data_IF_898640748174
#
_entry.id   IF_898640748174
#
_cell.length_a   1.000
_cell.length_b   1.000
_cell.length_c   1.000
_cell.angle_alpha   90.00
_cell.angle_beta   90.00
_cell.angle_gamma   90.00
#
_symmetry.space_group_name_H-M   'P 1'
#
loop_
_entity.id
_entity.type
_entity.pdbx_description
1 polymer ?
#
# COMPACT_ATOMS: atom_id res chain seq x y z
N UNK A 1 3.55 -5.07 -32.48
CA UNK A 1 3.18 -4.59 -31.27
C UNK A 1 3.54 -5.14 -29.84
N UNK A 2 4.14 -4.07 -29.18
CA UNK A 2 4.47 -4.57 -28.34
C UNK A 2 3.92 -4.51 -26.73
N UNK A 3 3.89 -5.66 -26.15
CA UNK A 3 3.16 -5.54 -24.95
C UNK A 3 3.81 -4.90 -23.84
N UNK A 4 4.68 -4.62 -23.73
CA UNK A 4 5.22 -3.72 -22.62
C UNK A 4 5.20 -2.38 -23.10
N UNK A 5 4.87 -1.83 -24.26
CA UNK A 5 4.56 -0.12 -25.01
C UNK A 5 2.88 -0.34 -24.41
N UNK A 6 2.13 -0.90 -24.56
CA UNK A 6 0.58 -1.35 -23.97
C UNK A 6 0.51 -0.78 -22.45
N UNK A 7 1.49 -1.88 -22.02
CA UNK A 7 1.34 -1.59 -20.51
C UNK A 7 2.25 -0.61 -20.23
N UNK A 8 3.01 0.31 -20.54
CA UNK A 8 3.76 1.66 -20.53
C UNK A 8 2.66 2.91 -20.47
N UNK A 9 1.81 3.03 -21.86
CA UNK A 9 0.55 3.66 -22.02
C UNK A 9 -0.19 3.25 -20.68
N UNK A 10 -0.81 1.96 -20.26
CA UNK A 10 -1.52 2.40 -18.98
C UNK A 10 -0.86 2.83 -17.87
N UNK A 11 0.43 2.74 -17.75
CA UNK A 11 1.04 3.68 -16.64
C UNK A 11 1.03 5.26 -16.49
N UNK A 12 0.69 5.64 -17.83
CA UNK A 12 1.29 6.99 -18.09
C UNK A 12 -0.05 7.71 -18.57
N UNK A 13 -1.62 7.43 -17.48
CA UNK A 13 -2.72 8.15 -17.89
C UNK A 13 -2.52 9.66 -17.24
N UNK A 14 -2.20 10.07 -18.08
CA UNK A 14 -2.76 11.98 -18.13
C UNK A 14 -4.26 12.17 -17.80
N UNK A 15 -4.62 11.97 -16.85
CA UNK A 15 -5.98 12.25 -16.36
C UNK A 15 -6.48 13.56 -16.73
N UNK A 16 -6.75 13.53 -18.12
CA UNK A 16 -7.49 15.01 -18.60
C UNK A 16 -8.84 15.36 -17.98
N UNK A 17 -9.23 16.53 -17.31
CA UNK A 17 -10.13 16.69 -16.48
C UNK A 17 -11.71 16.67 -17.18
N UNK A 18 -12.15 15.31 -17.61
CA UNK A 18 -13.74 15.57 -17.60
C UNK A 18 -14.19 15.59 -16.31
N UNK A 19 -14.81 16.56 -16.02
CA UNK A 19 -15.21 17.16 -14.95
C UNK A 19 -17.01 16.42 -14.71
N UNK A 20 -17.06 15.56 -14.26
CA UNK A 20 -18.50 14.80 -13.82
C UNK A 20 -19.24 15.74 -12.77
N UNK A 21 -20.83 15.51 -12.48
CA UNK A 21 -21.49 17.18 -12.66
C UNK A 21 -22.05 16.99 -11.16
N UNK A 22 -22.07 18.07 -10.24
CA UNK A 22 -22.41 19.27 -9.95
C UNK A 22 -23.51 18.79 -8.73
N UNK A 23 -23.96 17.08 -8.61
CA UNK A 23 -25.19 16.29 -8.25
C UNK A 23 -24.72 15.97 -6.80
N UNK A 24 -23.52 15.52 -6.42
CA UNK A 24 -23.03 15.31 -5.18
C UNK A 24 -22.51 16.49 -3.98
N UNK A 25 -22.19 17.59 -4.99
CA UNK A 25 -22.07 18.75 -4.20
C UNK A 25 -24.14 19.07 -3.08
N UNK A 26 -24.70 18.92 -3.70
CA UNK A 26 -26.44 19.22 -3.29
C UNK A 26 -26.58 18.75 -2.39
N UNK A 27 -25.57 17.70 -1.82
CA UNK A 27 -26.21 16.45 -0.36
C UNK A 27 -25.18 17.16 0.75
N UNK A 28 -23.96 17.76 0.26
CA UNK A 28 -23.19 18.62 1.47
C UNK A 28 -23.98 19.84 1.91
N UNK A 29 -24.86 20.40 1.16
CA UNK A 29 -25.47 21.60 1.18
C UNK A 29 -26.12 21.62 2.40
N UNK A 30 -26.63 20.26 2.80
CA UNK A 30 -28.25 19.78 3.45
C UNK A 30 -27.86 20.05 5.26
N UNK A 31 -26.93 19.38 5.48
CA UNK A 31 -26.84 19.49 7.24
C UNK A 31 -25.39 19.77 7.81
N UNK A 32 -25.44 20.97 7.78
CA UNK A 32 -24.96 21.86 8.75
C UNK A 32 -24.69 23.48 8.62
N UNK A 33 -25.61 23.97 9.59
CA UNK A 33 -26.07 25.12 9.82
C UNK A 33 -25.20 25.64 10.64
N UNK A 34 -24.59 26.86 10.48
CA UNK A 34 -24.64 27.93 11.76
C UNK A 34 -23.44 28.10 12.82
N UNK A 35 -22.11 28.84 12.61
CA UNK A 35 -21.42 29.56 13.24
C UNK A 35 -20.59 29.08 14.02
N UNK A 36 -19.15 29.64 14.39
CA UNK A 36 -18.23 30.09 14.77
C UNK A 36 -17.83 29.50 16.36
N UNK A 37 -16.76 29.48 16.67
CA UNK A 37 -15.54 30.62 17.31
C UNK A 37 -14.63 29.58 18.01
N UNK A 38 -13.09 30.41 18.04
CA UNK A 38 -11.69 30.01 18.55
C UNK A 38 -12.04 30.05 20.08
N UNK A 39 -11.42 29.40 20.65
CA UNK A 39 -10.21 29.67 21.84
C UNK A 39 -9.26 28.25 22.04
N UNK A 40 -7.99 28.65 22.49
CA UNK A 40 -6.67 27.87 22.41
C UNK A 40 -6.06 27.35 24.50
N UNK A 41 -6.07 26.34 24.36
CA UNK A 41 -5.20 25.54 24.96
C UNK A 41 -5.29 24.98 26.00
N UNK A 42 -4.56 24.15 26.92
CA UNK A 42 -3.97 23.24 26.67
C UNK A 42 -3.57 21.52 27.12
N UNK A 43 -2.41 20.13 26.78
CA UNK A 43 -2.00 19.29 27.70
C UNK A 43 -2.49 18.20 27.56
N UNK A 44 -2.00 17.26 27.22
CA UNK A 44 -1.84 15.36 27.51
C UNK A 44 -2.72 14.87 27.71
N UNK A 45 -2.68 13.40 27.15
CA UNK A 45 -2.68 11.85 27.52
C UNK A 45 -4.01 11.84 27.45
N UNK A 46 -4.04 11.22 26.13
CA UNK A 46 -5.09 9.68 25.99
C UNK A 46 -5.88 10.08 24.41
N UNK A 47 -5.40 9.45 23.64
CA UNK A 47 -6.11 9.93 22.17
C UNK A 47 -7.18 8.90 22.37
N UNK A 48 -8.74 9.88 21.67
CA UNK A 48 -9.95 9.15 21.73
C UNK A 48 -9.92 8.92 20.17
N UNK A 49 -10.41 8.24 19.47
CA UNK A 49 -10.48 8.28 18.31
C UNK A 49 -10.57 10.18 17.52
N UNK A 50 -10.27 10.20 17.04
CA UNK A 50 -10.65 11.02 15.94
C UNK A 50 -11.80 10.35 14.75
N UNK A 51 -13.01 10.77 15.22
CA UNK A 51 -13.97 10.03 14.12
C UNK A 51 -13.89 11.45 12.95
N UNK A 52 -13.25 10.43 12.11
CA UNK A 52 -12.98 11.39 10.52
C UNK A 52 -14.32 10.91 9.77
N UNK A 53 -14.41 11.97 8.88
CA UNK A 53 -16.03 12.28 8.15
C UNK A 53 -16.73 10.79 7.80
N UNK A 54 -17.54 10.67 7.77
CA UNK A 54 -18.76 9.53 7.79
C UNK A 54 -18.56 8.90 6.57
N UNK A 55 -17.71 9.11 5.03
CA UNK A 55 -17.53 8.56 4.50
C UNK A 55 -16.47 7.65 3.81
N UNK A 56 -16.71 6.29 3.81
CA UNK A 56 -15.61 5.64 3.88
C UNK A 56 -14.96 5.48 2.88
N UNK A 57 -15.12 6.39 0.94
CA UNK A 57 -14.29 6.38 0.00
C UNK A 57 -13.75 7.57 0.30
N UNK A 58 -13.60 8.40 0.87
CA UNK A 58 -13.00 9.52 1.53
C UNK A 58 -11.88 9.03 2.91
N UNK A 59 -12.16 8.36 3.89
CA UNK A 59 -10.88 7.41 4.63
C UNK A 59 -10.34 6.61 3.76
N UNK A 60 -10.60 6.23 2.77
CA UNK A 60 -10.14 5.10 1.72
C UNK A 60 -8.92 6.06 0.81
N UNK A 61 -9.10 7.31 0.84
CA UNK A 61 -8.63 8.22 -0.21
C UNK A 61 -7.62 9.12 0.65
N UNK A 62 -7.76 9.22 1.65
CA UNK A 62 -6.73 9.19 2.88
C UNK A 62 -5.37 8.59 3.18
N UNK A 63 -6.36 6.70 3.34
CA UNK A 63 -5.42 5.96 3.40
C UNK A 63 -4.19 5.90 2.15
N UNK A 64 -4.62 5.77 1.39
CA UNK A 64 -4.37 5.68 -0.04
C UNK A 64 -3.41 6.57 -0.34
N UNK A 65 -3.60 7.92 0.26
CA UNK A 65 -2.59 8.94 -0.19
C UNK A 65 -1.17 9.18 0.99
N UNK A 66 -1.76 8.39 2.29
CA UNK A 66 -0.68 8.81 3.37
C UNK A 66 -0.05 7.41 2.55
N UNK A 67 -0.35 5.82 2.05
CA UNK A 67 0.61 5.10 1.70
C UNK A 67 1.37 5.47 0.77
N UNK A 68 0.94 6.40 -0.42
CA UNK A 68 1.90 6.85 -1.59
C UNK A 68 2.90 8.06 -1.53
N UNK A 69 2.51 8.83 -0.25
CA UNK A 69 3.40 9.59 0.33
C UNK A 69 4.39 9.15 0.67
N UNK A 70 4.49 7.88 1.99
CA UNK A 70 5.38 7.53 2.44
C UNK A 70 5.89 6.52 1.30
N UNK A 71 5.62 5.61 0.51
CA UNK A 71 6.40 5.37 -0.62
C UNK A 71 6.96 6.08 -1.33
N UNK A 72 6.75 7.28 -1.64
CA UNK A 72 7.70 8.26 -2.37
C UNK A 72 8.51 8.59 -1.23
N UNK A 73 8.57 8.96 -0.21
CA UNK A 73 9.33 9.33 1.08
C UNK A 73 10.45 8.19 0.53
N UNK A 74 9.93 7.06 0.98
CA UNK A 74 11.14 6.14 1.32
C UNK A 74 11.97 5.63 -0.05
N UNK A 75 11.73 5.70 -1.47
CA UNK A 75 12.67 5.78 -2.48
C UNK A 75 13.27 6.97 -2.57
N UNK A 76 12.89 8.18 -2.37
CA UNK A 76 13.56 9.27 -2.49
C UNK A 76 14.70 9.46 -1.46
N UNK A 77 14.32 8.95 -0.23
CA UNK A 77 15.61 8.81 0.95
C UNK A 77 16.29 7.97 0.45
N UNK A 78 16.14 6.78 0.00
CA UNK A 78 17.21 5.65 -0.66
C UNK A 78 17.54 6.08 -2.04
N UNK A 79 16.96 6.87 -2.58
CA UNK A 79 18.03 7.42 -3.86
C UNK A 79 18.76 8.30 -4.20
N UNK A 80 18.74 9.22 -2.69
CA UNK A 80 19.55 10.44 -2.14
C UNK A 80 20.69 9.33 -1.12
N UNK A 81 20.35 8.67 -0.59
CA UNK A 81 21.09 7.80 0.67
C UNK A 81 22.54 6.98 -0.98
N UNK A 82 23.40 7.59 -1.24
CA UNK A 82 24.40 6.72 -2.26
C UNK A 82 24.75 5.76 -1.36
N UNK A 83 24.81 5.02 0.04
CA UNK A 83 25.48 4.15 0.25
C UNK A 83 24.16 2.57 -0.11
N UNK A 84 22.91 2.90 -0.70
CA UNK A 84 21.97 2.03 -0.44
C UNK A 84 22.56 1.60 -2.01
N UNK A 85 22.94 2.18 -3.09
CA UNK A 85 23.46 1.69 -4.63
C UNK A 85 24.56 2.26 -4.17
N UNK A 86 25.52 1.50 -3.57
CA UNK A 86 26.94 1.69 -3.74
C UNK A 86 28.01 1.52 -4.78
N UNK A 87 27.56 -0.06 -5.31
CA UNK A 87 28.41 -0.65 -6.35
C UNK A 87 27.71 -0.79 -8.13
N UNK A 88 28.76 -0.84 -8.40
CA UNK A 88 28.57 -0.69 -9.92
C UNK A 88 26.89 -1.61 -10.37
N UNK A 89 26.82 -2.97 -10.05
CA UNK A 89 25.65 -3.73 -10.23
C UNK A 89 24.47 -3.21 -9.37
N UNK A 90 24.74 -2.30 -8.16
CA UNK A 90 23.06 -1.39 -7.63
C UNK A 90 23.26 -0.58 -8.27
N UNK A 91 24.18 0.25 -8.94
CA UNK A 91 23.62 1.47 -9.53
C UNK A 91 23.54 1.43 -11.15
N UNK A 92 23.68 -0.12 -11.47
CA UNK A 92 22.85 -0.16 -12.68
C UNK A 92 21.63 -0.41 -12.85
N UNK A 93 20.37 -0.45 -11.70
CA UNK A 93 19.04 -0.95 -11.38
C UNK A 93 18.70 0.53 -11.00
N UNK A 94 19.19 1.66 -10.39
CA UNK A 94 18.93 2.91 -10.30
C UNK A 94 18.17 3.27 -11.15
N UNK A 95 17.61 3.11 -11.95
CA UNK A 95 16.61 3.59 -13.64
C UNK A 95 15.31 2.76 -12.78
N UNK A 96 15.21 1.95 -12.01
CA UNK A 96 14.25 1.44 -11.70
C UNK A 96 13.27 1.27 -10.55
N UNK A 97 14.15 2.02 -10.00
CA UNK A 97 13.63 2.71 -8.38
C UNK A 97 13.36 4.25 -9.08
N UNK A 98 14.34 5.02 -9.92
CA UNK A 98 13.21 6.29 -10.10
C UNK A 98 12.37 5.89 -10.75
N UNK A 99 12.26 5.07 -11.66
CA UNK A 99 10.63 4.68 -12.43
C UNK A 99 9.41 4.31 -11.32
N UNK A 100 9.64 3.46 -10.16
CA UNK A 100 8.67 3.55 -9.08
C UNK A 100 8.39 4.67 -8.64
N UNK A 101 9.54 5.44 -7.92
CA UNK A 101 9.73 6.55 -7.12
C UNK A 101 8.45 7.67 -8.10
N UNK A 102 8.89 7.85 -8.93
CA UNK A 102 8.35 8.73 -10.37
C UNK A 102 6.43 8.06 -10.33
N UNK A 103 6.08 6.71 -10.54
CA UNK A 103 5.13 6.40 -10.09
C UNK A 103 4.01 6.50 -9.12
N UNK A 104 4.83 6.39 -7.78
CA UNK A 104 4.62 6.81 -6.80
C UNK A 104 3.94 8.07 -6.32
N UNK A 105 5.00 9.10 -7.16
CA UNK A 105 4.64 10.48 -7.04
C UNK A 105 3.57 10.96 -7.68
N UNK A 106 3.00 10.45 -8.44
CA UNK A 106 2.03 10.19 -9.93
C UNK A 106 0.36 10.22 -9.27
N UNK A 107 0.67 8.82 -7.84
CA UNK A 107 -0.49 8.49 -7.71
C UNK A 107 -1.08 9.36 -6.47
N UNK A 108 0.18 9.96 -5.47
CA UNK A 108 0.29 10.48 -4.81
C UNK A 108 -0.81 12.17 -4.94
N UNK A 109 -0.23 12.65 -5.86
CA UNK A 109 -0.73 13.28 -7.20
C UNK A 109 -2.14 13.68 -7.85
N UNK A 110 -2.50 12.15 -8.06
CA UNK A 110 -3.85 11.81 -8.38
C UNK A 110 -4.29 12.25 -7.10
N UNK A 111 -4.32 11.35 -5.91
CA UNK A 111 -5.01 11.38 -5.15
C UNK A 111 -5.39 12.92 -4.32
N UNK A 112 -4.18 13.38 -4.26
CA UNK A 112 -4.02 15.46 -4.16
C UNK A 112 -4.93 15.75 -5.04
N UNK A 113 -5.15 16.10 -5.61
CA UNK A 113 -6.01 16.56 -7.10
C UNK A 113 -7.73 16.28 -6.86
N UNK A 114 -8.02 14.66 -6.70
CA UNK A 114 -8.91 14.34 -6.49
C UNK A 114 -9.64 15.01 -5.37
N UNK A 115 -8.66 14.60 -3.87
CA UNK A 115 -9.38 15.53 -2.98
C UNK A 115 -9.34 17.27 -3.05
N UNK A 116 -8.71 17.80 -3.88
CA UNK A 116 -8.95 19.17 -4.24
C UNK A 116 -10.24 19.32 -5.02
N UNK A 117 -10.26 18.99 -5.93
CA UNK A 117 -11.31 18.83 -7.06
C UNK A 117 -12.47 18.76 -6.25
N UNK A 118 -12.66 17.69 -5.24
CA UNK A 118 -13.96 17.62 -4.31
C UNK A 118 -13.96 18.51 -3.38
N UNK A 119 -13.19 19.73 -3.38
CA UNK A 119 -13.69 21.04 -2.63
C UNK A 119 -12.64 20.50 -0.88
N UNK A 120 -12.01 19.25 -0.75
CA UNK A 120 -11.16 18.92 0.16
C UNK A 120 -9.74 19.73 0.12
N UNK A 121 -9.26 19.98 1.56
CA UNK A 121 -8.08 20.04 1.78
C UNK A 121 -7.11 18.84 1.79
N UNK A 122 -6.01 18.73 1.21
CA UNK A 122 -5.49 17.69 1.37
C UNK A 122 -4.36 17.84 2.66
N UNK A 123 -4.25 16.70 3.29
CA UNK A 123 -3.43 16.64 4.65
C UNK A 123 -1.96 17.05 4.34
N UNK A 124 -1.29 17.59 5.28
CA UNK A 124 0.41 17.99 4.99
C UNK A 124 0.89 16.25 4.97
N UNK A 125 2.10 16.75 3.97
CA UNK A 125 2.61 14.80 4.12
C UNK A 125 3.28 14.68 5.10
N UNK A 126 3.06 13.68 6.20
CA UNK A 126 3.84 13.71 7.38
C UNK A 126 5.29 13.36 7.34
N UNK A 127 6.13 13.58 8.48
CA UNK A 127 7.51 13.16 8.11
C UNK A 127 7.79 11.75 8.53
N UNK A 128 8.45 11.01 7.44
CA UNK A 128 8.65 9.65 7.59
C UNK A 128 10.25 8.85 7.76
N UNK A 129 10.20 7.81 8.59
CA UNK A 129 11.47 7.38 9.69
C UNK A 129 11.34 5.91 8.97
N UNK A 130 11.89 5.50 8.57
CA UNK A 130 12.16 4.18 7.75
C UNK A 130 13.18 3.15 8.90
N UNK A 131 13.80 3.92 9.95
CA UNK A 131 13.96 3.15 10.94
C UNK A 131 12.55 2.69 11.73
N UNK A 132 11.78 2.70 11.61
CA UNK A 132 10.64 2.34 12.42
C UNK A 132 10.65 3.19 13.97
N UNK A 133 11.39 4.11 13.99
CA UNK A 133 11.68 4.38 15.13
C UNK A 133 10.37 6.07 15.50
N UNK A 134 9.63 6.41 14.61
CA UNK A 134 8.59 7.03 14.62
C UNK A 134 8.84 8.54 14.76
N UNK A 135 10.32 8.83 14.22
CA UNK A 135 10.86 10.20 14.80
C UNK A 135 11.29 10.13 16.21
N UNK A 136 11.61 9.54 17.00
CA UNK A 136 11.72 9.17 18.38
C UNK A 136 12.90 8.68 18.53
N UNK A 137 13.71 9.66 18.81
CA UNK A 137 15.33 8.89 19.47
C UNK A 137 14.93 7.60 20.61
N UNK A 138 14.65 7.96 21.39
CA UNK A 138 13.70 6.83 22.56
C UNK A 138 13.30 5.56 22.09
N UNK A 139 12.77 5.55 20.62
CA UNK A 139 11.99 4.63 20.43
C UNK A 139 12.80 3.82 19.96
N UNK A 140 12.88 2.76 20.25
CA UNK A 140 13.53 0.83 19.31
C UNK A 140 13.46 1.18 17.63
N UNK A 141 14.56 0.83 17.08
CA UNK A 141 15.08 1.09 16.21
C UNK A 141 14.46 -0.85 15.35
N UNK A 142 13.83 -0.14 14.44
CA UNK A 142 12.76 -1.94 13.91
C UNK A 142 13.50 -2.01 12.90
N UNK A 143 13.89 -1.65 11.74
CA UNK A 143 14.48 -2.01 10.54
C UNK A 143 15.96 -1.11 10.41
N UNK A 144 16.96 -1.62 10.99
CA UNK A 144 18.40 -1.04 11.30
C UNK A 144 18.57 -1.22 9.47
N UNK A 145 19.91 -0.31 9.18
CA UNK A 145 20.58 0.10 8.03
C UNK A 145 19.61 -0.18 6.83
N UNK A 146 18.31 0.31 6.70
CA UNK A 146 17.79 0.72 5.35
C UNK A 146 18.08 1.31 4.50
N UNK A 147 18.65 2.89 5.35
CA UNK A 147 19.13 3.51 4.45
C UNK A 147 20.53 3.65 4.05
N UNK A 148 21.55 2.04 4.25
CA UNK A 148 23.13 2.38 4.12
C UNK A 148 23.33 0.84 3.63
N UNK A 149 22.11 -0.19 3.66
CA UNK A 149 22.43 -1.42 3.16
C UNK A 149 21.35 -1.65 1.95
N UNK A 150 21.75 -2.06 0.90
CA UNK A 150 21.22 -2.50 -0.55
C UNK A 150 20.03 -3.79 0.06
N UNK A 151 20.49 -4.85 0.92
CA UNK A 151 20.17 -5.72 1.01
C UNK A 151 18.92 -5.35 2.42
N UNK A 152 19.17 -4.51 3.18
CA UNK A 152 18.11 -4.21 4.40
C UNK A 152 17.18 -2.91 3.51
N UNK A 153 17.33 -2.31 2.55
CA UNK A 153 16.79 -1.61 1.63
C UNK A 153 15.44 -2.72 1.32
N UNK A 154 16.37 -3.79 0.37
CA UNK A 154 15.28 -3.95 -0.54
C UNK A 154 14.48 -5.15 0.39
N UNK A 155 14.63 -5.74 1.77
CA UNK A 155 13.69 -6.60 2.51
C UNK A 155 12.63 -5.59 3.07
N UNK A 156 12.91 -3.93 3.14
CA UNK A 156 11.67 -3.05 3.70
C UNK A 156 11.17 -2.93 2.38
N UNK A 157 11.31 -2.69 1.32
CA UNK A 157 10.48 -2.35 0.19
C UNK A 157 10.27 -3.53 -0.20
N UNK A 158 10.48 -4.85 -0.07
CA UNK A 158 9.66 -5.70 -0.77
C UNK A 158 8.03 -5.96 0.24
N UNK A 159 8.68 -5.65 1.56
CA UNK A 159 7.12 -5.64 2.53
C UNK A 159 6.35 -4.52 2.15
N UNK A 160 6.97 -2.98 1.97
CA UNK A 160 5.98 -1.74 1.82
C UNK A 160 5.25 -2.02 0.24
N UNK A 161 6.28 -2.58 -0.79
CA UNK A 161 5.25 -2.68 -1.63
C UNK A 161 4.39 -4.10 -1.83
N UNK A 162 4.80 -4.82 -1.79
CA UNK A 162 3.64 -6.22 -1.02
C UNK A 162 2.47 -5.42 -0.38
N UNK A 163 2.62 -5.03 1.09
CA UNK A 163 1.33 -3.88 1.55
C UNK A 163 0.90 -3.31 0.96
N UNK A 164 1.69 -2.73 -0.08
CA UNK A 164 1.09 -1.48 -0.76
C UNK A 164 -0.13 -1.99 -2.10
N UNK A 165 0.16 -3.48 -2.31
CA UNK A 165 -0.63 -3.76 -3.45
C UNK A 165 -2.13 -4.61 -2.71
N UNK A 166 -1.69 -4.86 -1.36
CA UNK A 166 -2.81 -5.59 -0.67
C UNK A 166 -3.93 -4.65 0.03
N UNK A 167 -2.99 -3.08 0.82
CA UNK A 167 -3.89 -2.32 1.09
C UNK A 167 -4.83 -1.27 -0.11
N UNK A 168 -4.50 -1.62 -1.10
CA UNK A 168 -5.41 -1.21 -2.74
C UNK A 168 -6.51 -2.14 -2.53
N UNK A 169 -6.59 -3.61 -2.99
CA UNK A 169 -7.26 -4.09 -2.76
C UNK A 169 -8.16 -4.38 -1.47
N UNK A 170 -7.65 -4.00 -0.11
CA UNK A 170 -8.82 -3.98 0.73
C UNK A 170 -9.35 -2.85 0.38
N UNK A 171 -8.85 -1.34 0.12
CA UNK A 171 -10.04 -0.53 0.11
C UNK A 171 -10.67 -0.48 -1.40
N UNK A 172 -10.16 -1.09 -2.08
CA UNK A 172 -11.31 -1.28 -3.59
C UNK A 172 -12.80 -1.15 -3.55
N UNK A 173 -13.34 -1.71 -1.94
CA UNK A 173 -15.00 -2.35 -2.29
C UNK A 173 -15.39 -0.49 -2.03
N UNK A 174 -15.12 0.38 -0.91
CA UNK A 174 -15.58 1.09 -0.87
C UNK A 174 -15.77 2.48 -1.86
N UNK A 175 -14.82 2.07 -2.94
CA UNK A 175 -14.94 2.92 -4.76
C UNK A 175 -16.06 2.55 -5.13
N UNK A 176 -16.55 1.28 -4.47
CA UNK A 176 -17.67 0.47 -5.89
C UNK A 176 -19.09 1.19 -6.25
N UNK A 177 -19.13 2.74 -5.75
CA UNK A 177 -20.33 3.40 -6.12
C UNK A 177 -19.48 4.31 -7.33
N UNK A 178 -18.52 4.55 -7.24
CA UNK A 178 -17.86 5.37 -7.79
C UNK A 178 -17.35 4.88 -8.67
N UNK A 179 -17.62 4.16 -9.85
CA UNK A 179 -16.92 3.58 -11.21
C UNK A 179 -15.84 3.72 -11.65
N UNK A 180 -15.52 5.59 -11.86
CA UNK A 180 -13.99 6.25 -12.21
C UNK A 180 -13.19 5.94 -11.22
N UNK A 181 -13.45 6.33 -10.18
CA UNK A 181 -12.35 6.25 -9.10
C UNK A 181 -11.84 5.06 -8.78
N UNK A 182 -13.19 4.01 -8.92
CA UNK A 182 -12.85 2.36 -8.67
C UNK A 182 -11.85 1.90 -10.27
N UNK A 183 -11.83 2.32 -11.51
CA UNK A 183 -11.48 2.17 -12.49
C UNK A 183 -9.81 2.67 -12.38
N UNK A 184 -9.65 3.61 -11.70
CA UNK A 184 -8.03 4.05 -11.18
C UNK A 184 -8.11 3.27 -10.27
N UNK A 185 -8.12 3.63 -9.10
CA UNK A 185 -7.57 2.79 -8.39
C UNK A 185 -7.32 1.18 -8.17
N UNK A 186 -8.02 0.38 -9.44
CA UNK A 186 -7.97 -1.13 -9.79
C UNK A 186 -6.54 -0.58 -10.72
N UNK A 187 -6.08 0.43 -11.37
CA UNK A 187 -5.27 0.63 -12.58
C UNK A 187 -3.75 0.96 -11.52
N UNK A 188 -4.17 1.41 -10.69
CA UNK A 188 -3.07 2.17 -9.47
C UNK A 188 -2.45 0.92 -8.70
N UNK A 189 -3.34 0.27 -8.38
CA UNK A 189 -3.42 -1.49 -7.58
C UNK A 189 -2.23 -2.24 -8.37
N UNK A 190 -2.50 -2.21 -10.07
CA UNK A 190 -2.19 -3.09 -10.39
C UNK A 190 -0.50 -2.88 -10.80
N UNK A 191 0.09 -1.07 -10.86
CA UNK A 191 1.03 -0.61 -10.67
C UNK A 191 2.20 -1.51 -9.60
N UNK A 192 0.97 -1.04 -8.35
CA UNK A 192 1.84 -1.37 -6.99
C UNK A 192 2.06 -2.82 -6.87
N UNK A 193 0.83 -3.52 -7.71
CA UNK A 193 1.58 -5.29 -8.12
C UNK A 193 2.65 -5.55 -8.53
N UNK A 194 3.24 -4.46 -9.70
CA UNK A 194 4.42 -4.69 -10.17
C UNK A 194 5.81 -4.14 -9.93
N UNK A 195 5.42 -3.63 -9.21
CA UNK A 195 6.34 -2.47 -7.89
C UNK A 195 6.88 -4.16 -7.58
N UNK A 196 6.03 -4.80 -6.58
CA UNK A 196 5.87 -5.65 -5.60
C UNK A 196 6.94 -6.61 -6.28
N UNK A 197 6.32 -7.33 -7.31
CA UNK A 197 6.79 -8.06 -8.20
C UNK A 197 8.38 -7.68 -8.81
N UNK A 198 9.07 -7.00 -9.12
CA UNK A 198 10.23 -6.24 -9.04
C UNK A 198 10.94 -6.20 -8.32
N UNK A 199 10.32 -5.85 -7.08
CA UNK A 199 11.53 -5.70 -5.94
C UNK A 199 11.64 -6.90 -5.28
N UNK A 200 10.35 -8.51 -5.51
CA UNK A 200 10.93 -9.49 -5.23
C UNK A 200 11.86 -10.11 -6.15
N UNK A 201 11.71 -9.98 -7.32
CA UNK A 201 13.14 -10.33 -8.25
C UNK A 201 14.15 -10.03 -8.02
N UNK A 202 14.15 -8.28 -7.73
CA UNK A 202 15.52 -7.89 -7.35
C UNK A 202 15.90 -8.84 -5.95
N UNK A 203 15.63 -8.87 -5.35
CA UNK A 203 15.64 -9.69 -3.55
C UNK A 203 16.23 -10.97 -4.19
N UNK A 204 15.61 -11.79 -4.85
CA UNK A 204 15.81 -13.16 -5.20
C UNK A 204 17.27 -12.83 -5.90
N UNK A 205 17.37 -12.28 -6.78
CA UNK A 205 18.80 -12.20 -7.51
C UNK A 205 19.90 -11.60 -6.75
N UNK A 206 20.17 -10.92 -5.82
CA UNK A 206 20.94 -10.19 -4.87
C UNK A 206 21.27 -11.13 -3.86
N UNK A 207 20.09 -11.80 -2.82
CA UNK A 207 20.16 -12.73 -1.52
C UNK A 207 20.66 -14.13 -1.89
N UNK A 208 21.17 -14.02 -1.89
CA UNK A 208 21.66 -15.57 -2.08
C UNK A 208 21.04 -16.35 -1.20
N UNK A 209 20.31 -17.50 -1.98
CA UNK A 209 19.79 -18.40 -1.08
C UNK A 209 18.12 -17.97 -0.62
N UNK A 210 17.53 -17.01 -0.87
CA UNK A 210 16.26 -16.21 -0.82
C UNK A 210 15.64 -17.13 -1.71
N UNK A 211 14.70 -17.69 -1.42
CA UNK A 211 13.33 -18.83 -1.80
C UNK A 211 12.31 -17.25 -1.91
N UNK A 212 12.11 -16.99 -2.53
CA UNK A 212 11.06 -15.69 -3.23
C UNK A 212 10.33 -15.89 -4.45
N UNK A 213 9.45 -15.66 -4.31
CA UNK A 213 8.41 -16.06 -5.77
C UNK A 213 8.02 -14.62 -6.11
N UNK A 214 7.61 -14.08 -7.75
CA UNK A 214 7.73 -12.70 -7.88
C UNK A 214 6.03 -12.94 -7.96
N UNK A 215 5.42 -12.99 -6.55
CA UNK A 215 4.33 -12.73 -5.70
C UNK A 215 4.40 -13.35 -4.36
N UNK A 216 3.55 -12.66 -3.68
CA UNK A 216 3.54 -13.15 -2.25
C UNK A 216 3.34 -14.76 -2.14
N UNK A 217 3.86 -15.71 -1.34
CA UNK A 217 3.71 -16.65 -1.27
C UNK A 217 3.77 -17.48 0.14
N UNK A 218 3.11 -18.60 0.91
CA UNK A 218 3.57 -19.30 2.33
C UNK A 218 4.94 -19.60 2.39
N UNK A 219 5.51 -20.19 1.13
CA UNK A 219 6.63 -20.74 0.83
C UNK A 219 7.92 -20.08 0.64
N UNK A 220 7.72 -18.32 0.79
CA UNK A 220 8.59 -17.19 0.85
C UNK A 220 9.37 -17.24 2.34
N UNK A 221 10.70 -17.34 1.74
CA UNK A 221 11.48 -16.29 2.74
C UNK A 221 11.03 -14.92 3.22
N UNK A 222 10.48 -15.04 4.39
CA UNK A 222 10.32 -13.59 4.58
C UNK A 222 11.17 -12.93 4.91
N UNK A 223 11.35 -11.19 4.49
CA UNK A 223 11.97 -10.42 5.23
C UNK A 223 12.13 -10.70 6.90
N UNK A 224 13.38 -9.95 6.96
CA UNK A 224 14.14 -10.00 8.13
C UNK A 224 14.80 -8.36 8.26
N UNK A 225 14.18 -7.29 9.40
CA UNK A 225 13.18 -7.96 10.51
C UNK A 225 11.57 -7.71 9.70
N UNK A 226 11.04 -8.44 10.20
CA UNK A 226 9.55 -8.24 9.84
C UNK A 226 8.29 -7.10 9.94
N UNK A 227 8.08 -6.34 9.19
CA UNK A 227 6.54 -5.41 9.47
C UNK A 227 5.90 -6.42 10.14
N UNK A 228 5.86 -5.83 11.85
CA UNK A 228 4.37 -6.51 12.40
C UNK A 228 3.75 -5.58 12.55
N UNK A 229 2.40 -5.90 12.47
CA UNK A 229 1.06 -5.59 12.82
C UNK A 229 -0.10 -5.39 14.06
N UNK A 230 -1.24 -5.09 13.81
CA UNK A 230 -1.75 -5.90 15.36
C UNK A 230 -2.37 -7.06 14.54
N UNK A 231 -2.57 -7.94 15.55
CA UNK A 231 -3.41 -8.78 15.16
C UNK A 231 -5.00 -8.77 15.02
N UNK A 232 -5.30 -9.15 14.11
CA UNK A 232 -6.86 -9.27 14.30
C UNK A 232 -7.46 -10.02 14.71
N UNK A 233 -7.20 -10.77 15.82
CA UNK A 233 -8.12 -11.28 16.67
C UNK A 233 -8.10 -10.16 17.73
N UNK A 234 -7.59 -9.15 17.99
CA UNK A 234 -7.56 -8.23 19.26
C UNK A 234 -7.27 -8.66 20.10
N UNK A 235 -7.73 -7.37 21.30
CA UNK A 235 -6.75 -7.85 23.00
C UNK A 235 -5.71 -7.88 22.83
N UNK A 236 -4.91 -8.89 23.67
CA UNK A 236 -3.41 -9.27 24.28
C UNK A 236 -2.43 -9.97 23.25
N UNK A 237 -3.67 -10.16 21.89
CA UNK A 237 -2.80 -11.13 20.72
C UNK A 237 -1.34 -10.51 20.67
N UNK A 238 -0.50 -11.04 20.14
CA UNK A 238 0.74 -10.87 19.53
C UNK A 238 1.12 -10.03 18.43
N UNK A 239 1.65 -9.26 17.94
CA UNK A 239 1.69 -8.46 16.71
C UNK A 239 1.68 -9.58 15.82
N UNK A 240 1.48 -9.24 14.25
CA UNK A 240 1.51 -10.56 13.63
C UNK A 240 2.18 -10.17 12.39
N UNK A 241 2.94 -10.41 11.18
CA UNK A 241 3.48 -10.36 9.96
C UNK A 241 2.35 -9.75 8.94
N UNK A 242 2.62 -8.87 8.25
CA UNK A 242 1.62 -8.74 6.65
C UNK A 242 1.33 -9.54 6.09
N UNK A 243 2.74 -10.82 6.34
CA UNK A 243 2.40 -11.78 5.44
C UNK A 243 1.40 -12.92 6.04
N UNK A 244 0.90 -12.79 7.46
CA UNK A 244 0.07 -14.09 7.63
C UNK A 244 -1.54 -14.00 7.79
N UNK A 245 -2.24 -12.35 6.26
CA UNK A 245 -3.09 -12.37 5.68
C UNK A 245 -2.92 -12.95 4.37
N UNK A 246 -2.08 -13.66 3.67
CA UNK A 246 -1.95 -14.41 2.79
C UNK A 246 -2.36 -15.78 3.12
N UNK A 247 -3.37 -16.07 3.06
CA UNK A 247 -3.90 -17.53 4.13
C UNK A 247 -5.35 -17.81 3.12
N UNK A 248 -5.71 -17.54 2.28
CA UNK A 248 -7.16 -17.56 2.19
C UNK A 248 -7.05 -19.07 1.13
N UNK A 249 -7.80 -20.12 1.66
CA UNK A 249 -7.85 -21.52 0.86
C UNK A 249 -9.49 -21.16 -0.01
N UNK A 250 -9.97 -20.05 -0.10
CA UNK A 250 -11.24 -20.19 -0.69
C UNK A 250 -11.34 -18.96 -0.97
N UNK A 251 -12.22 -18.64 -2.32
CA UNK A 251 -12.57 -17.74 -3.33
C UNK A 251 -14.20 -17.24 -3.06
N UNK A 252 -14.48 -16.27 -2.76
CA UNK A 252 -16.34 -15.79 -2.77
C UNK A 252 -16.56 -15.44 -4.09
N UNK A 253 -17.11 -16.11 -4.77
CA UNK A 253 -17.93 -16.36 -5.81
C UNK A 253 -19.20 -15.53 -6.20
N UNK A 254 -20.02 -14.44 -7.01
CA UNK A 254 -21.34 -13.83 -7.09
C UNK A 254 -22.40 -15.01 -6.12
N UNK A 255 -23.25 -13.72 -5.61
CA UNK A 255 -24.60 -14.56 -4.52
C UNK A 255 -24.03 -15.03 -3.37
N UNK A 256 -22.18 -14.90 -2.76
CA UNK A 256 -22.09 -15.13 -1.78
C UNK A 256 -21.31 -16.97 -1.83
N UNK A 257 -21.82 -17.72 -2.40
CA UNK A 257 -21.12 -18.99 -2.90
C UNK A 257 -19.39 -18.78 -2.61
N UNK A 258 -19.23 -19.71 -1.64
CA UNK A 258 -18.18 -19.63 -1.23
C UNK A 258 -17.16 -21.21 -1.70
N UNK A 259 -16.15 -21.49 -2.49
CA UNK A 259 -15.59 -22.43 -3.41
C UNK A 259 -14.30 -22.21 -2.83
N UNK A 260 -14.21 -23.46 -1.71
CA UNK A 260 -13.29 -24.02 -1.11
C UNK A 260 -11.67 -24.39 -2.46
N UNK A 261 -10.60 -23.66 -2.50
CA UNK A 261 -9.94 -24.23 -3.60
C UNK A 261 -9.28 -25.51 -3.61
N UNK A 262 -9.80 -26.56 -2.46
CA UNK A 262 -9.60 -28.22 -2.22
C UNK A 262 -10.78 -28.56 -2.75
N UNK A 263 -11.64 -27.97 -3.24
CA UNK A 263 -13.21 -28.43 -4.11
C UNK A 263 -13.09 -28.49 -5.79
N UNK A 264 -11.99 -27.60 -5.98
CA UNK A 264 -11.78 -27.46 -7.74
C UNK A 264 -10.83 -28.69 -7.69
N UNK A 265 -10.11 -29.31 -7.42
CA UNK A 265 -9.60 -30.62 -7.86
C UNK A 265 -10.64 -32.16 -7.58
N UNK A 266 -10.71 -31.89 -9.06
CA UNK A 266 -11.05 -33.37 -9.44
C UNK A 266 -10.30 -33.45 -11.10
N UNK A 267 -9.65 -35.07 -11.08
CA UNK A 267 -8.65 -35.28 -12.32
C UNK A 267 -7.32 -35.49 -11.66
N UNK A 268 -6.47 -35.78 -13.02
CA UNK A 268 -5.57 -36.60 -13.08
C UNK A 268 -4.32 -35.10 -13.22
N UNK A 269 -4.95 -34.12 -13.40
CA UNK A 269 -4.31 -32.69 -13.63
C UNK A 269 -4.72 -31.94 -12.02
N UNK A 270 -4.52 -32.17 -10.39
CA UNK A 270 -4.81 -31.88 -9.71
C UNK A 270 -3.62 -30.79 -9.14
N UNK A 271 -3.71 -29.66 -9.89
CA UNK A 271 -2.32 -28.63 -9.44
C UNK A 271 -3.06 -28.17 -8.30
N UNK A 272 -1.67 -28.23 -6.94
CA UNK A 272 -1.54 -28.12 -5.52
C UNK A 272 -2.44 -27.09 -5.10
N UNK A 273 -3.78 -27.06 -4.43
CA UNK A 273 -3.94 -26.11 -3.34
C UNK A 273 -3.38 -24.71 -3.56
N UNK A 274 -1.66 -24.77 -2.98
CA UNK A 274 -1.22 -23.73 -2.95
C UNK A 274 -0.67 -23.06 -3.90
N UNK A 275 -0.85 -23.26 -5.13
CA UNK A 275 -0.81 -22.76 -6.55
C UNK A 275 -2.13 -21.99 -7.00
N UNK A 276 -3.02 -22.34 -6.59
CA UNK A 276 -4.39 -21.37 -6.84
C UNK A 276 -4.56 -20.68 -5.77
N UNK A 277 -4.24 -20.58 -4.41
CA UNK A 277 -4.01 -19.63 -3.78
C UNK A 277 -3.04 -18.60 -4.09
N UNK A 278 -1.95 -18.52 -3.90
CA UNK A 278 -1.03 -18.04 -4.63
C UNK A 278 -1.53 -16.99 -6.18
N UNK A 279 -2.83 -17.72 -6.73
CA UNK A 279 -3.37 -16.71 -7.67
C UNK A 279 -4.00 -15.52 -7.59
N UNK A 280 -4.29 -15.36 -6.24
CA UNK A 280 -4.93 -14.04 -5.57
C UNK A 280 -4.45 -13.68 -4.62
N UNK A 281 -4.22 -12.23 -4.50
CA UNK A 281 -3.30 -11.58 -3.59
C UNK A 281 -4.61 -11.36 -2.82
N UNK A 282 -4.49 -11.26 -1.55
CA UNK A 282 -5.20 -10.78 -0.09
C UNK A 282 -5.27 -9.56 0.24
N UNK A 283 -6.66 -9.01 0.55
CA UNK A 283 -6.75 -7.46 0.85
C UNK A 283 -5.63 -7.67 2.58
N UNK A 284 -5.38 -6.37 2.67
CA UNK A 284 -4.54 -6.14 3.95
C UNK A 284 -6.15 -5.20 4.74
N UNK A 285 -6.39 -5.62 6.00
CA UNK A 285 -7.69 -4.79 6.30
C UNK A 285 -7.51 -3.19 6.49
N UNK A 286 -7.66 -2.32 6.73
CA UNK A 286 -7.96 -1.13 6.99
C UNK A 286 -7.36 -0.76 8.20
N UNK A 287 -7.28 -1.44 9.51
CA UNK A 287 -6.91 -1.01 10.66
C UNK A 287 -5.34 -1.54 10.37
N UNK A 288 -4.99 -2.54 9.88
CA UNK A 288 -3.62 -2.98 10.32
C UNK A 288 -2.83 -2.29 8.76
N UNK A 289 -3.56 -1.80 8.10
CA UNK A 289 -2.80 -0.61 6.99
C UNK A 289 -2.55 0.20 8.22
N UNK A 290 -3.61 1.00 8.37
CA UNK A 290 -3.31 2.24 9.42
C UNK A 290 -1.97 2.31 10.46
N UNK A 291 -1.71 0.52 11.01
CA UNK A 291 -1.12 0.52 11.95
C UNK A 291 0.44 0.76 10.97
N UNK A 292 0.49 -0.41 10.13
CA UNK A 292 1.83 -0.20 9.38
C UNK A 292 2.20 1.24 9.49
N UNK A 293 1.59 2.09 8.34
CA UNK A 293 1.89 3.34 7.84
C UNK A 293 2.04 4.35 9.41
N UNK A 294 1.57 3.77 9.94
CA UNK A 294 1.61 4.59 11.72
C UNK A 294 3.55 4.01 12.65
N UNK A 295 3.87 2.80 11.54
CA UNK A 295 5.25 2.43 12.45
C UNK A 295 6.03 3.38 11.84
N UNK A 296 6.14 4.19 10.09
CA UNK A 296 6.51 4.96 9.58
C UNK A 296 6.36 6.30 9.69
N UNK A 297 5.77 6.88 10.81
CA UNK A 297 5.28 8.58 10.69
C UNK A 297 4.74 8.97 12.27
#
# INVERSE_FOLDING_TARGET
MNLLSFLDQLSAVDASPAAAPRRHLLRQLGQAGAKAAAVALPLALALPAQAAPTDASLDSTLLLLKLEELLAAFYTQALAAGAVLSNAAQAAVRPDFERILAQQQNHARFLRTSLTSGGLTPPATPAFDFSGRKNNAGNPTLFPNVMTDYNAFLQLAQQLEDASASIYLGQMVTFRSDRLLLDVVLRMQSVEARHASHIRTLRRNTQSGAVVKNWPSAADTPPTPAVLVPSPAGGSAAPVSIYSFETNEKQVVTGANVVPFASLLTGSIAVQAGAYASAFDEPLPTAQATALLNLFS
#
